data_IF_840787078933
#
_entry.id   IF_840787078933
#
_cell.length_a   1.000
_cell.length_b   1.000
_cell.length_c   1.000
_cell.angle_alpha   90.00
_cell.angle_beta   90.00
_cell.angle_gamma   90.00
#
_symmetry.space_group_name_H-M   'P 1'
#
loop_
_entity.id
_entity.type
_entity.pdbx_description
1 polymer ?
#
# COMPACT_ATOMS: atom_id res chain seq x y z
N UNK A 1 -13.29 -25.65 22.43
CA UNK A 1 -14.28 -25.62 21.31
C UNK A 1 -14.07 -25.18 20.02
N UNK A 2 -14.28 -26.37 18.90
CA UNK A 2 -13.80 -26.06 17.61
C UNK A 2 -15.26 -25.22 16.69
N UNK A 3 -14.78 -23.88 16.98
CA UNK A 3 -15.69 -23.03 16.01
C UNK A 3 -15.71 -23.39 14.41
N UNK A 4 -16.16 -24.00 13.83
CA UNK A 4 -16.38 -24.33 12.41
C UNK A 4 -17.39 -23.96 12.40
N UNK A 5 -17.80 -22.59 12.25
CA UNK A 5 -19.43 -22.34 11.57
C UNK A 5 -19.77 -22.65 10.31
N UNK A 6 -20.51 -23.33 10.18
CA UNK A 6 -21.19 -23.97 8.56
C UNK A 6 -21.64 -22.72 7.96
N UNK A 7 -20.97 -21.91 6.95
CA UNK A 7 -21.21 -21.09 6.38
C UNK A 7 -21.81 -21.65 5.19
N UNK A 8 -23.13 -22.34 5.12
CA UNK A 8 -24.09 -22.27 3.58
C UNK A 8 -24.86 -20.86 3.94
N UNK A 9 -24.28 -20.31 3.22
CA UNK A 9 -25.39 -19.28 2.84
C UNK A 9 -24.95 -17.69 1.74
N UNK A 10 -23.79 -17.12 1.95
CA UNK A 10 -23.67 -15.96 1.30
C UNK A 10 -22.16 -15.46 1.19
N UNK A 11 -21.42 -16.34 -0.29
CA UNK A 11 -19.85 -15.98 -0.40
C UNK A 11 -19.64 -14.47 -0.47
N UNK A 12 -20.90 -13.55 -0.54
CA UNK A 12 -20.14 -12.28 -0.62
C UNK A 12 -20.26 -11.65 0.95
N UNK A 13 -21.06 -12.55 1.67
CA UNK A 13 -20.49 -11.76 3.14
C UNK A 13 -19.30 -12.37 3.81
N UNK A 14 -18.96 -13.53 3.31
CA UNK A 14 -17.37 -14.35 3.71
C UNK A 14 -16.32 -13.08 2.81
N UNK A 15 -16.71 -12.48 1.55
CA UNK A 15 -15.80 -12.19 0.43
C UNK A 15 -15.32 -10.48 1.91
N UNK A 16 -16.91 -9.95 1.71
CA UNK A 16 -16.94 -8.48 2.67
C UNK A 16 -16.40 -8.62 4.09
N UNK A 17 -16.11 -9.46 4.59
CA UNK A 17 -15.16 -9.96 6.18
C UNK A 17 -14.20 -9.79 5.47
N UNK A 18 -13.42 -10.53 4.53
CA UNK A 18 -12.31 -10.64 4.20
C UNK A 18 -11.69 -9.46 3.56
N UNK A 19 -12.53 -8.85 3.05
CA UNK A 19 -12.30 -7.52 2.42
C UNK A 19 -12.02 -6.38 3.73
N UNK A 20 -12.93 -6.29 4.61
CA UNK A 20 -12.40 -5.19 5.65
C UNK A 20 -11.52 -5.93 6.88
N UNK A 21 -11.59 -6.84 7.00
CA UNK A 21 -9.84 -7.37 7.16
C UNK A 21 -8.37 -7.24 6.78
N UNK A 22 -8.65 -7.37 5.61
CA UNK A 22 -7.90 -6.87 4.58
C UNK A 22 -7.06 -5.35 4.37
N UNK A 23 -8.48 -4.53 4.19
CA UNK A 23 -8.19 -3.41 3.88
C UNK A 23 -7.91 -2.33 4.92
N UNK A 24 -7.99 -2.58 6.48
CA UNK A 24 -7.53 -1.81 7.54
C UNK A 24 -6.38 -1.75 7.37
N UNK A 25 -5.27 -3.22 7.35
CA UNK A 25 -3.70 -3.23 7.30
C UNK A 25 -3.17 -2.75 5.66
N UNK A 26 -4.02 -2.63 4.87
CA UNK A 26 -3.70 -2.35 3.83
C UNK A 26 -3.56 -0.93 3.19
N UNK A 27 -4.68 -0.49 4.07
CA UNK A 27 -4.73 1.32 4.17
C UNK A 27 -3.66 1.37 5.23
N UNK A 28 -3.43 1.07 6.26
CA UNK A 28 -2.41 1.44 6.94
C UNK A 28 -0.55 1.57 6.41
N UNK A 29 -0.47 0.39 5.55
CA UNK A 29 0.50 0.27 4.91
C UNK A 29 0.60 1.49 3.57
N UNK A 30 -0.85 1.61 3.14
CA UNK A 30 -0.49 3.03 2.01
C UNK A 30 -0.49 4.26 2.87
N UNK A 31 -0.84 4.55 4.14
CA UNK A 31 -0.29 6.23 4.61
C UNK A 31 0.82 5.60 5.00
N UNK A 32 1.55 4.85 5.61
CA UNK A 32 2.49 4.99 5.80
C UNK A 32 3.63 4.76 4.44
N UNK A 33 3.26 3.83 3.36
CA UNK A 33 3.94 4.23 2.08
C UNK A 33 4.10 5.98 2.09
N UNK A 34 2.54 6.51 1.94
CA UNK A 34 2.73 7.51 1.10
C UNK A 34 3.28 8.37 2.33
N UNK A 35 3.28 8.43 3.56
CA UNK A 35 4.48 9.81 4.31
C UNK A 35 5.97 9.53 3.76
N UNK A 36 6.08 8.21 3.61
CA UNK A 36 7.88 8.16 3.10
C UNK A 36 7.93 8.47 1.49
N UNK A 37 7.07 7.77 0.84
CA UNK A 37 6.66 8.52 -0.38
C UNK A 37 6.90 10.24 -0.28
N UNK A 38 6.35 11.38 0.23
CA UNK A 38 6.37 12.79 0.50
C UNK A 38 7.63 13.48 0.88
N UNK A 39 8.31 12.51 1.94
CA UNK A 39 9.42 12.79 1.71
C UNK A 39 10.95 12.72 0.86
N UNK A 40 10.64 11.61 -0.13
CA UNK A 40 11.28 10.80 -1.07
C UNK A 40 11.16 11.71 -2.24
N UNK A 41 9.66 11.63 -2.76
CA UNK A 41 9.19 13.09 -3.73
C UNK A 41 10.11 14.28 -3.51
N UNK A 42 10.06 15.04 -2.49
CA UNK A 42 10.60 16.08 -2.20
C UNK A 42 12.24 16.04 -2.91
N UNK A 43 12.84 15.04 -2.23
CA UNK A 43 14.22 15.18 -2.05
C UNK A 43 14.45 14.87 -3.95
N UNK A 44 13.74 13.87 -4.15
CA UNK A 44 14.23 13.84 -5.82
C UNK A 44 13.23 14.35 -6.46
N UNK A 45 12.82 15.69 -6.50
CA UNK A 45 12.13 16.36 -7.19
C UNK A 45 12.89 17.38 -8.21
N UNK A 46 13.93 17.83 -7.74
CA UNK A 46 15.00 18.63 -8.52
C UNK A 46 15.64 17.90 -9.68
N UNK A 47 15.89 16.63 -9.09
CA UNK A 47 16.53 15.93 -9.76
C UNK A 47 15.63 15.58 -10.80
N UNK A 48 14.53 14.86 -10.93
CA UNK A 48 13.30 14.30 -11.52
C UNK A 48 12.70 15.46 -11.99
N UNK A 49 13.16 16.84 -12.04
CA UNK A 49 12.53 17.88 -13.04
C UNK A 49 14.06 18.65 -13.85
N UNK A 50 15.18 17.74 -13.73
CA UNK A 50 16.57 18.31 -13.93
C UNK A 50 16.43 18.36 -15.50
N UNK A 51 14.88 17.99 -16.17
CA UNK A 51 15.19 17.44 -18.18
C UNK A 51 15.83 16.30 -18.33
N UNK A 52 16.55 15.45 -17.11
CA UNK A 52 17.19 14.37 -17.66
C UNK A 52 16.24 13.24 -18.01
N UNK A 53 15.37 12.90 -16.88
CA UNK A 53 14.35 11.91 -16.93
C UNK A 53 13.34 12.27 -18.17
N UNK A 54 13.38 11.88 -18.36
CA UNK A 54 11.85 10.90 -20.07
C UNK A 54 10.92 11.16 -19.24
N UNK A 55 10.38 10.57 -18.54
CA UNK A 55 8.99 10.23 -17.84
C UNK A 55 8.89 10.38 -16.68
N UNK A 56 8.96 11.87 -15.91
CA UNK A 56 9.24 12.01 -14.56
C UNK A 56 7.55 11.19 -13.76
N UNK A 57 6.50 11.23 -14.49
CA UNK A 57 5.37 10.82 -13.71
C UNK A 57 5.50 9.61 -13.75
N UNK A 58 6.00 8.77 -14.59
CA UNK A 58 6.49 7.21 -14.31
C UNK A 58 7.93 7.10 -12.75
N UNK A 59 8.37 7.81 -13.02
CA UNK A 59 9.48 7.58 -11.69
C UNK A 59 8.57 7.92 -10.72
N UNK A 60 7.95 8.44 -10.50
CA UNK A 60 7.34 9.02 -9.39
C UNK A 60 6.27 8.05 -8.69
N UNK A 61 5.04 7.72 -9.94
CA UNK A 61 4.56 6.14 -9.56
C UNK A 61 5.65 4.92 -8.93
N UNK A 62 6.65 4.79 -9.47
CA UNK A 62 7.32 3.54 -8.87
C UNK A 62 8.36 3.89 -7.67
N UNK A 63 8.55 5.22 -7.47
CA UNK A 63 8.85 5.55 -6.27
C UNK A 63 7.89 5.19 -4.72
N UNK A 64 6.32 5.59 -5.13
CA UNK A 64 4.95 6.03 -4.91
C UNK A 64 4.94 3.92 -4.71
N UNK A 65 5.56 3.02 -5.47
CA UNK A 65 4.92 1.85 -5.22
C UNK A 65 5.77 1.25 -4.53
N UNK A 66 7.59 1.87 -4.99
CA UNK A 66 8.45 1.15 -4.01
C UNK A 66 8.28 1.05 -2.23
N UNK A 67 7.75 2.99 -2.03
CA UNK A 67 7.23 3.23 -1.02
C UNK A 67 6.34 2.06 -0.16
N UNK A 68 5.18 2.26 -0.95
CA UNK A 68 4.17 1.21 -0.20
C UNK A 68 4.39 -0.11 -0.32
N UNK A 69 5.30 -0.97 -0.98
CA UNK A 69 5.90 -2.23 -0.23
C UNK A 69 6.73 -1.69 0.91
N UNK A 70 7.89 -0.77 1.05
CA UNK A 70 8.00 -0.64 2.05
C UNK A 70 7.34 -0.18 3.63
N UNK A 71 6.27 0.29 3.05
CA UNK A 71 5.20 0.94 4.09
C UNK A 71 4.32 -0.73 4.87
N UNK A 72 4.31 -1.90 3.85
CA UNK A 72 3.57 -3.20 3.70
C UNK A 72 5.22 -4.01 4.87
N UNK A 73 5.78 -3.75 3.95
CA UNK A 73 7.18 -4.74 4.73
C UNK A 73 7.62 -4.26 6.73
N UNK A 74 7.21 -3.05 6.53
CA UNK A 74 7.44 -2.59 7.92
C UNK A 74 6.53 -3.15 9.25
N UNK A 75 5.29 -2.68 8.56
CA UNK A 75 4.01 -3.44 9.22
C UNK A 75 3.59 -5.38 9.31
N UNK A 76 4.65 -5.68 8.21
CA UNK A 76 4.53 -7.43 8.36
C UNK A 76 6.26 -7.75 9.57
N UNK A 77 7.11 -6.27 9.71
CA UNK A 77 7.98 -6.84 10.76
C UNK A 77 7.66 -6.59 12.21
N UNK A 78 6.56 -5.89 12.06
CA UNK A 78 6.26 -5.64 13.77
C UNK A 78 4.91 -6.11 14.29
#
# INVERSE_FOLDING_TARGET
>A
MTFFHRSEGLPLQDLIFGASVYFPPLFKAVLVGFMLWLIAHRLLRDWMYSGEIWHPMLMDLSLFALSVCLGLAVLLVW
#
